data_IF_971326310628
#
_entry.id   IF_971326310628
#
_cell.length_a   1.000
_cell.length_b   1.000
_cell.length_c   1.000
_cell.angle_alpha   90.00
_cell.angle_beta   90.00
_cell.angle_gamma   90.00
#
_symmetry.space_group_name_H-M   'P 1'
#
loop_
_entity.id
_entity.type
_entity.pdbx_description
1 polymer ?
#
# COMPACT_ATOMS: atom_id res chain seq x y z
N UNK A 1 20.39 0.97 26.90
CA UNK A 1 21.21 1.48 25.83
C UNK A 1 20.13 2.89 25.61
N UNK A 2 21.03 4.02 24.53
CA UNK A 2 20.64 5.27 24.69
C UNK A 2 19.18 4.85 23.34
N UNK A 3 18.03 5.79 23.98
CA UNK A 3 16.59 5.79 22.71
C UNK A 3 17.43 5.96 21.49
N UNK A 4 17.52 5.50 20.06
CA UNK A 4 17.64 5.81 18.85
C UNK A 4 16.32 6.49 18.15
N UNK A 5 16.66 7.46 17.94
CA UNK A 5 15.49 8.72 16.86
C UNK A 5 15.66 8.14 15.91
N UNK A 6 14.80 7.81 15.36
CA UNK A 6 14.79 7.60 13.63
C UNK A 6 14.21 9.35 13.05
N UNK A 7 14.35 9.64 12.11
CA UNK A 7 13.98 11.16 11.24
C UNK A 7 13.38 10.27 10.19
N UNK A 8 12.00 11.21 9.63
CA UNK A 8 11.70 10.39 8.16
C UNK A 8 11.79 11.89 7.69
N UNK A 9 13.05 11.88 7.16
CA UNK A 9 13.68 13.15 5.94
C UNK A 9 13.94 12.55 4.56
N UNK A 10 13.86 13.60 3.72
CA UNK A 10 13.91 13.32 1.55
C UNK A 10 14.97 12.06 1.46
N UNK A 11 16.20 12.53 2.24
CA UNK A 11 17.30 11.29 2.45
C UNK A 11 16.73 9.87 2.59
N UNK A 12 16.30 9.49 3.58
CA UNK A 12 15.63 8.38 4.05
C UNK A 12 14.88 7.44 2.81
N UNK A 13 13.83 8.79 2.56
CA UNK A 13 12.79 8.47 1.89
C UNK A 13 13.72 8.11 0.15
N UNK A 14 14.20 8.87 -0.13
CA UNK A 14 15.62 8.84 -1.64
C UNK A 14 16.14 7.03 -0.96
N UNK A 15 16.61 6.67 -0.51
CA UNK A 15 17.27 5.39 -0.34
C UNK A 15 16.48 4.27 -0.34
N UNK A 16 15.45 4.28 0.17
CA UNK A 16 14.26 3.35 0.17
C UNK A 16 13.56 3.54 -1.04
N UNK A 17 13.40 4.20 -1.68
CA UNK A 17 12.73 4.16 -3.27
C UNK A 17 13.91 3.88 -4.13
N UNK A 18 14.94 3.90 -4.29
CA UNK A 18 15.76 3.28 -4.89
C UNK A 18 16.54 2.24 -4.47
N UNK A 19 16.17 1.70 -3.41
CA UNK A 19 16.53 -0.06 -2.88
C UNK A 19 15.35 -0.34 -3.18
N UNK A 20 14.54 -0.01 -3.80
CA UNK A 20 12.60 -0.65 -3.97
C UNK A 20 12.71 -1.00 -5.61
N UNK A 21 13.16 0.03 -5.80
CA UNK A 21 13.33 -0.02 -7.73
C UNK A 21 14.14 -1.74 -8.19
N UNK A 22 15.44 -2.08 -6.98
CA UNK A 22 16.27 -3.02 -7.27
C UNK A 22 15.34 -4.38 -6.74
N UNK A 23 14.77 -4.31 -6.17
CA UNK A 23 13.62 -5.52 -5.65
C UNK A 23 12.85 -6.02 -7.14
N UNK A 24 12.45 -7.08 -6.91
CA UNK A 24 11.25 -7.87 -8.13
C UNK A 24 10.07 -7.56 -7.63
N UNK A 25 9.96 -7.13 -6.87
CA UNK A 25 8.13 -6.89 -6.42
C UNK A 25 7.94 -5.36 -6.51
N UNK A 26 9.55 -4.44 -6.98
CA UNK A 26 9.02 -3.00 -6.67
C UNK A 26 8.89 -1.96 -5.49
N UNK A 27 8.69 -2.75 -4.64
CA UNK A 27 8.63 -2.55 -3.41
C UNK A 27 9.23 -2.81 -2.11
N UNK A 28 9.65 -2.47 -1.19
CA UNK A 28 10.14 -2.22 -0.18
C UNK A 28 9.48 -1.46 1.82
N UNK A 29 9.52 -2.37 2.20
CA UNK A 29 9.03 -1.57 3.84
C UNK A 29 10.23 -1.25 4.38
N UNK A 30 10.26 -0.14 5.12
CA UNK A 30 11.13 -0.13 6.22
C UNK A 30 10.47 0.08 7.57
N UNK A 31 10.69 -0.79 8.58
CA UNK A 31 10.55 -0.44 9.93
C UNK A 31 10.46 0.34 10.75
N UNK A 32 10.03 0.96 11.38
CA UNK A 32 10.16 1.68 12.56
C UNK A 32 10.12 1.66 14.04
N UNK A 33 9.46 0.35 14.60
CA UNK A 33 9.61 -0.24 15.17
C UNK A 33 10.71 -1.55 15.20
N UNK A 34 11.24 -1.86 16.17
CA UNK A 34 12.22 -2.44 16.08
C UNK A 34 11.62 -3.91 16.04
N UNK A 35 10.74 -4.49 16.34
CA UNK A 35 10.24 -5.91 16.88
C UNK A 35 8.75 -6.07 16.29
N UNK A 36 8.64 -7.01 15.60
CA UNK A 36 7.65 -7.28 14.67
C UNK A 36 6.21 -7.84 16.04
N UNK A 37 6.41 -7.89 16.99
CA UNK A 37 5.65 -8.20 18.37
C UNK A 37 5.12 -6.85 19.21
N UNK A 38 5.85 -5.53 18.48
CA UNK A 38 5.35 -4.63 18.87
C UNK A 38 3.91 -4.47 18.61
N UNK A 39 2.99 -3.78 19.89
CA UNK A 39 1.29 -3.54 19.44
C UNK A 39 0.84 -2.78 18.53
N UNK A 40 2.08 -1.85 17.73
CA UNK A 40 1.82 -0.83 16.66
C UNK A 40 3.28 -1.30 15.79
N UNK A 41 2.02 -1.79 14.48
CA UNK A 41 3.30 -1.57 13.08
C UNK A 41 3.01 -0.72 12.73
N UNK A 42 4.08 -0.02 12.79
CA UNK A 42 4.63 1.40 12.07
C UNK A 42 5.84 1.38 10.77
N UNK A 43 5.50 1.29 9.97
CA UNK A 43 6.12 1.61 8.84
C UNK A 43 6.34 2.61 7.57
N UNK A 44 7.39 3.06 7.08
CA UNK A 44 7.44 3.50 5.48
C UNK A 44 7.65 2.11 4.58
N UNK A 45 6.37 2.69 3.22
CA UNK A 45 6.51 1.86 2.19
C UNK A 45 6.75 1.99 1.18
N UNK A 46 7.62 2.26 0.39
CA UNK A 46 8.14 2.06 -0.54
C UNK A 46 7.41 2.01 -1.68
N UNK A 47 6.84 2.26 -2.78
CA UNK A 47 5.92 1.29 -3.80
C UNK A 47 6.29 2.07 -4.68
N UNK A 48 6.90 1.60 -6.07
CA UNK A 48 7.43 2.17 -7.56
C UNK A 48 5.91 1.76 -8.28
N UNK A 49 5.94 2.58 -9.37
CA UNK A 49 5.19 1.96 -10.74
C UNK A 49 5.54 0.80 -11.18
N UNK A 50 4.33 0.18 -11.25
CA UNK A 50 4.74 -1.71 -11.66
C UNK A 50 4.56 -2.57 -10.86
N UNK A 51 4.36 -2.13 -9.40
CA UNK A 51 4.51 -2.70 -8.03
C UNK A 51 2.90 -3.14 -7.93
N UNK A 52 2.48 -4.57 -8.05
CA UNK A 52 1.43 -5.26 -8.15
C UNK A 52 0.76 -5.74 -6.32
N UNK A 53 -0.25 -5.11 -5.96
CA UNK A 53 -0.50 -5.19 -4.64
C UNK A 53 -1.83 -6.14 -4.57
N UNK A 54 -1.98 -7.20 -4.89
CA UNK A 54 -2.69 -8.08 -4.29
C UNK A 54 -3.86 -7.59 -3.81
N UNK A 55 -5.63 -7.44 -4.20
CA UNK A 55 -6.28 -7.27 -3.63
C UNK A 55 -6.56 -8.24 -1.98
N UNK A 56 -6.56 -7.23 -1.09
CA UNK A 56 -6.64 -8.06 -0.07
C UNK A 56 -7.85 -7.75 1.73
N UNK A 57 -7.74 -7.97 2.66
CA UNK A 57 -8.48 -7.40 3.51
C UNK A 57 -8.03 -7.55 4.52
N UNK A 58 -8.36 -7.51 5.68
CA UNK A 58 -7.83 -7.76 7.04
C UNK A 58 -9.08 -7.83 8.13
N UNK A 59 -9.52 -9.11 8.04
CA UNK A 59 -10.98 -9.51 8.46
C UNK A 59 -10.70 -9.94 10.17
N UNK A 60 -9.96 -11.02 10.35
CA UNK A 60 -10.22 -11.74 11.56
C UNK A 60 -8.57 -12.00 11.92
N UNK A 61 -8.32 -11.73 12.64
CA UNK A 61 -8.71 -10.41 14.38
C UNK A 61 -8.30 -9.42 13.21
N UNK A 62 -9.84 -8.49 13.13
CA UNK A 62 -9.93 -7.25 12.50
C UNK A 62 -8.78 -6.11 13.00
N UNK A 63 -8.26 -5.82 11.93
CA UNK A 63 -7.00 -4.71 11.80
C UNK A 63 -7.04 -3.62 10.81
N UNK A 64 -7.59 -2.60 11.29
CA UNK A 64 -7.45 -1.49 10.44
C UNK A 64 -6.41 -0.85 9.97
N UNK A 65 -5.89 -0.42 8.91
CA UNK A 65 -4.76 -0.14 7.89
C UNK A 65 -5.17 1.64 7.59
N UNK A 66 -4.14 2.56 8.54
CA UNK A 66 -3.84 3.68 7.73
C UNK A 66 -3.25 4.12 7.18
N UNK A 67 -3.11 4.84 5.81
CA UNK A 67 -2.18 5.00 4.83
C UNK A 67 -1.80 6.58 4.82
N UNK A 68 -0.48 7.12 4.84
CA UNK A 68 -1.13 8.87 4.71
C UNK A 68 0.86 8.47 3.53
N UNK A 69 0.59 9.80 2.69
CA UNK A 69 1.48 9.42 1.41
C UNK A 69 2.72 10.68 2.70
N UNK A 70 3.92 10.32 2.00
CA UNK A 70 4.88 11.55 2.29
C UNK A 70 5.38 12.16 1.17
N UNK A 71 5.40 11.41 -0.32
CA UNK A 71 6.19 11.83 -1.19
C UNK A 71 5.21 11.34 -2.24
N UNK A 72 5.09 11.52 -3.67
CA UNK A 72 4.54 10.96 -4.62
C UNK A 72 3.28 11.16 -4.85
N UNK A 73 2.36 10.03 -5.36
CA UNK A 73 1.24 9.88 -5.93
C UNK A 73 0.72 8.59 -6.12
N UNK A 74 -0.62 8.10 -5.39
CA UNK A 74 -0.96 6.64 -5.72
C UNK A 74 -2.47 7.00 -6.10
N UNK A 75 -3.05 5.73 -6.04
CA UNK A 75 -4.56 5.34 -5.91
C UNK A 75 -4.95 4.33 -4.90
N UNK A 76 -5.49 4.63 -3.96
CA UNK A 76 -5.89 2.99 -3.04
C UNK A 76 -7.59 2.90 -4.39
N UNK A 77 -7.47 1.69 -4.15
CA UNK A 77 -9.03 1.06 -4.81
C UNK A 77 -9.49 0.28 -3.73
N UNK A 78 -10.97 0.71 -3.14
CA UNK A 78 -11.80 -0.38 -2.31
C UNK A 78 -12.81 -1.09 -3.88
N UNK A 79 -13.08 -2.36 -3.33
CA UNK A 79 -13.63 -3.31 -3.88
C UNK A 79 -14.89 -3.82 -3.16
N UNK A 80 -16.18 -4.60 -3.90
CA UNK A 80 -16.77 -5.07 -3.54
C UNK A 80 -16.71 -6.26 -3.16
N UNK A 81 -17.50 -7.10 -2.65
CA UNK A 81 -17.31 -8.52 -2.50
C UNK A 81 -17.43 -9.67 -3.43
N UNK A 82 -17.95 -8.85 -4.98
CA UNK A 82 -17.35 -9.45 -6.45
C UNK A 82 -16.57 -9.28 -6.80
N UNK A 83 -15.73 -8.91 -6.41
CA UNK A 83 -14.35 -7.82 -7.22
C UNK A 83 -14.57 -6.60 -7.93
N UNK A 84 -15.85 -6.30 -8.32
CA UNK A 84 -16.22 -5.01 -8.94
C UNK A 84 -15.41 -3.79 -7.87
N UNK A 85 -14.94 -2.99 -8.54
CA UNK A 85 -14.01 -1.73 -8.12
C UNK A 85 -15.58 -0.56 -7.67
N UNK A 86 -15.40 -0.23 -6.31
CA UNK A 86 -16.39 0.86 -5.86
C UNK A 86 -15.85 1.80 -5.55
N UNK A 87 -14.50 2.43 -5.40
CA UNK A 87 -14.34 3.66 -5.10
C UNK A 87 -12.72 3.96 -5.49
N UNK A 88 -12.35 4.51 -6.05
CA UNK A 88 -10.73 4.97 -5.92
C UNK A 88 -10.72 6.15 -5.54
N UNK A 89 -9.73 6.49 -4.45
CA UNK A 89 -9.51 7.31 -3.79
C UNK A 89 -8.09 7.84 -4.22
N UNK A 90 -7.67 8.78 -5.20
CA UNK A 90 -5.96 9.59 -5.43
C UNK A 90 -5.81 10.21 -4.54
N UNK A 91 -4.53 10.00 -4.00
CA UNK A 91 -3.73 10.29 -3.14
C UNK A 91 -2.19 10.80 -3.62
N UNK A 92 -2.43 12.16 -3.17
CA UNK A 92 -1.31 13.01 -3.48
C UNK A 92 -0.28 13.62 -2.11
N UNK A 93 0.73 13.52 -2.25
CA UNK A 93 1.45 14.33 -1.29
C UNK A 93 1.16 15.92 -1.04
N UNK A 94 1.27 16.51 -2.24
CA UNK A 94 1.19 18.19 -2.30
C UNK A 94 -0.62 17.81 -3.01
N UNK A 95 -1.49 17.24 -2.84
CA UNK A 95 -3.06 17.00 -2.92
C UNK A 95 -3.98 17.28 -1.87
N UNK A 96 -4.88 17.24 -2.46
CA UNK A 96 -6.25 17.52 -1.25
C UNK A 96 -6.87 16.52 -0.57
N UNK A 97 -6.36 15.42 -0.65
CA UNK A 97 -6.36 13.99 -0.18
C UNK A 97 -4.87 13.24 -0.01
N UNK A 98 -4.74 13.36 1.15
CA UNK A 98 -3.20 12.73 1.75
C UNK A 98 -3.04 11.05 2.41
N UNK A 99 -4.16 10.67 2.41
CA UNK A 99 -4.45 9.59 3.35
C UNK A 99 -5.36 9.02 3.05
N UNK A 100 -5.54 7.44 3.73
CA UNK A 100 -6.92 6.65 4.41
C UNK A 100 -6.86 6.56 5.67
N UNK A 101 -8.16 5.98 6.39
CA UNK A 101 -7.89 4.69 7.22
C UNK A 101 -9.23 3.53 6.60
N UNK A 102 -8.24 2.66 6.39
CA UNK A 102 -8.96 1.58 6.19
C UNK A 102 -9.90 0.32 7.07
N UNK A 103 -10.97 0.19 7.25
CA UNK A 103 -11.54 -0.25 8.19
C UNK A 103 -11.43 -1.64 7.92
N UNK A 104 -11.37 -2.44 9.18
CA UNK A 104 -11.27 -4.47 9.24
C UNK A 104 -12.17 -4.80 7.65
N UNK A 105 -11.59 -5.67 7.50
CA UNK A 105 -12.57 -6.60 6.36
C UNK A 105 -13.44 -5.96 5.19
N UNK A 106 -12.82 -4.35 4.81
CA UNK A 106 -12.97 -3.87 3.47
C UNK A 106 -11.65 -4.69 2.68
N UNK A 107 -12.02 -4.51 1.54
CA UNK A 107 -11.48 -5.46 0.44
C UNK A 107 -10.68 -3.98 -0.53
N UNK A 108 -9.45 -3.96 -0.69
CA UNK A 108 -8.51 -3.33 -1.23
C UNK A 108 -7.57 -3.00 -1.32
N UNK A 109 -6.46 -2.46 -2.60
CA UNK A 109 -5.49 -2.50 -2.89
C UNK A 109 -4.74 -0.86 -3.39
N UNK A 110 -3.69 -0.55 -3.92
CA UNK A 110 -3.17 0.42 -4.12
C UNK A 110 -2.54 0.29 -5.65
N UNK A 111 -2.41 1.55 -6.41
CA UNK A 111 -1.74 1.81 -7.56
C UNK A 111 -0.79 2.67 -7.43
N UNK A 112 0.58 2.50 -7.83
CA UNK A 112 1.49 3.74 -7.97
C UNK A 112 1.73 4.36 -8.91
N UNK A 113 1.56 5.52 -9.04
CA UNK A 113 1.75 6.55 -10.02
C UNK A 113 2.37 7.12 -10.50
N UNK A 114 3.33 7.64 -9.33
CA UNK A 114 4.71 8.54 -9.60
C UNK A 114 5.93 7.70 -9.27
N UNK A 115 6.93 7.79 -9.61
CA UNK A 115 8.31 7.26 -9.26
C UNK A 115 8.44 8.00 -7.91
N UNK A 116 9.38 6.93 -6.97
CA UNK A 116 9.98 7.52 -5.70
C UNK A 116 8.53 7.52 -4.73
N UNK A 117 7.37 6.91 -4.84
CA UNK A 117 6.22 7.27 -3.69
C UNK A 117 6.30 6.22 -2.70
N UNK A 118 5.97 7.28 -1.28
CA UNK A 118 6.41 6.38 -0.04
C UNK A 118 5.06 6.99 0.45
N UNK A 119 4.72 5.80 1.43
CA UNK A 119 3.48 6.39 2.31
C UNK A 119 4.27 5.73 3.93
N UNK A 120 3.60 5.99 4.65
CA UNK A 120 3.74 5.70 6.43
C UNK A 120 2.45 5.02 6.13
N UNK A 121 2.60 3.59 6.79
CA UNK A 121 1.43 2.79 6.85
C UNK A 121 1.65 2.36 8.36
N UNK A 122 0.30 2.21 9.03
CA UNK A 122 0.58 2.08 10.55
C UNK A 122 -1.13 1.03 10.31
N UNK A 123 -1.30 0.09 11.61
CA UNK A 123 -1.56 -1.38 12.30
C UNK A 123 -1.29 -1.83 13.16
N UNK A 124 -2.65 -2.20 13.76
CA UNK A 124 -2.51 -3.10 14.93
C UNK A 124 -0.93 -4.51 14.85
N UNK A 125 -0.61 -4.00 15.67
CA UNK A 125 0.46 -5.46 16.22
C UNK A 125 -0.58 -6.52 17.28
N UNK A 126 0.27 -8.06 17.02
CA UNK A 126 1.90 -7.79 16.38
C UNK A 126 1.49 -8.12 15.45
N UNK A 127 2.55 -8.30 14.15
CA UNK A 127 2.76 -8.50 13.11
C UNK A 127 2.02 -9.68 13.02
N UNK A 128 0.92 -10.10 12.37
CA UNK A 128 0.56 -11.65 11.06
C UNK A 128 0.78 -11.16 10.00
N UNK A 129 0.88 -12.36 9.23
CA UNK A 129 1.34 -12.49 7.95
C UNK A 129 -0.39 -12.57 7.27
N UNK A 130 -0.92 -12.22 6.08
CA UNK A 130 -2.04 -12.44 5.36
C UNK A 130 -2.05 -14.30 5.05
N UNK A 131 -3.27 -14.51 5.35
CA UNK A 131 -3.51 -16.15 4.75
C UNK A 131 -3.95 -15.94 3.74
N UNK A 132 -4.17 -17.34 2.86
CA UNK A 132 -5.23 -17.12 1.77
C UNK A 132 -6.64 -16.44 1.86
N UNK A 133 -6.87 -16.58 2.97
CA UNK A 133 -8.66 -16.08 3.19
C UNK A 133 -8.41 -14.69 3.15
N UNK A 134 -7.62 -13.78 3.74
CA UNK A 134 -7.43 -12.59 3.58
C UNK A 134 -6.90 -12.05 1.95
N UNK A 135 -6.84 -12.70 0.95
CA UNK A 135 -6.56 -12.44 -0.18
C UNK A 135 -7.87 -12.63 -1.43
N UNK A 136 -8.36 -11.33 -1.92
CA UNK A 136 -9.53 -11.44 -2.83
C UNK A 136 -9.47 -12.91 -3.45
N UNK A 137 -10.43 -13.86 -3.44
CA UNK A 137 -10.44 -15.24 -4.89
C UNK A 137 -10.69 -14.47 -5.97
N UNK A 138 -11.17 -13.45 -6.28
CA UNK A 138 -11.22 -12.86 -7.92
C UNK A 138 -10.06 -12.32 -8.09
N UNK A 139 -9.13 -12.03 -7.49
CA UNK A 139 -8.07 -11.33 -7.70
C UNK A 139 -6.27 -12.62 -8.38
N UNK A 140 -6.02 -11.94 -9.26
CA UNK A 140 -4.70 -13.06 -9.72
C UNK A 140 -3.33 -13.23 -8.45
N UNK A 141 -2.95 -14.59 -8.12
CA UNK A 141 -1.60 -14.26 -7.38
C UNK A 141 -0.95 -13.56 -7.79
N UNK A 142 0.02 -13.11 -6.52
CA UNK A 142 0.99 -11.78 -7.03
C UNK A 142 2.41 -13.18 -7.18
N UNK A 143 2.88 -12.70 -9.12
CA UNK A 143 3.73 -13.12 -9.63
C UNK A 143 2.73 -14.45 -10.35
N UNK A 144 1.93 -14.42 -10.64
CA UNK A 144 0.93 -14.88 -12.09
C UNK A 144 1.18 -14.07 -12.80
N UNK A 145 1.40 -14.71 -14.08
CA UNK A 145 1.14 -14.88 -15.47
C UNK A 145 0.40 -13.17 -15.44
N UNK A 146 -1.18 -13.63 -15.04
CA UNK A 146 -2.35 -12.60 -15.48
C UNK A 146 -2.19 -11.61 -14.41
N UNK A 147 -0.80 -11.59 -12.95
CA UNK A 147 -1.08 -10.16 -12.11
C UNK A 147 -0.64 -8.63 -13.09
N UNK A 148 0.18 -9.48 -14.06
CA UNK A 148 0.60 -8.23 -15.15
C UNK A 148 -0.36 -7.29 -15.66
N UNK A 149 -1.47 -8.19 -16.57
CA UNK A 149 -2.54 -7.68 -16.81
C UNK A 149 -3.55 -7.21 -16.22
N UNK A 150 -4.05 -7.64 -14.80
CA UNK A 150 -4.44 -7.26 -13.86
C UNK A 150 -4.30 -5.94 -13.13
N UNK A 151 -2.75 -5.32 -13.46
CA UNK A 151 -2.16 -4.24 -12.47
C UNK A 151 -2.70 -3.36 -13.51
N UNK A 152 -2.59 -3.32 -15.20
CA UNK A 152 -2.41 -2.54 -16.12
C UNK A 152 -4.20 -2.55 -15.88
N UNK A 153 -4.97 -3.07 -15.75
CA UNK A 153 -6.67 -3.13 -15.70
C UNK A 153 -6.98 -1.78 -14.60
N UNK A 154 -6.22 -2.17 -13.14
CA UNK A 154 -6.47 -1.19 -12.30
C UNK A 154 -5.60 0.41 -12.46
N UNK A 155 -4.47 -0.13 -13.24
CA UNK A 155 -3.91 1.28 -13.40
C UNK A 155 -4.75 2.50 -14.52
N UNK A 156 -5.00 1.65 -15.71
CA UNK A 156 -6.22 2.10 -16.12
C UNK A 156 -7.83 2.34 -15.78
N UNK A 157 -8.13 2.13 -14.91
CA UNK A 157 -9.14 2.36 -13.73
C UNK A 157 -9.21 3.66 -12.91
N UNK A 158 -7.70 3.80 -12.40
CA UNK A 158 -7.13 5.15 -11.93
C UNK A 158 -7.45 5.84 -12.85
N UNK A 159 -6.91 6.20 -13.78
CA UNK A 159 -6.88 7.36 -14.89
C UNK A 159 -8.04 7.85 -15.60
N UNK A 160 -8.36 6.35 -15.97
CA UNK A 160 -9.90 6.97 -16.60
C UNK A 160 -10.85 7.43 -16.06
N UNK A 161 -10.94 7.02 -14.10
CA UNK A 161 -11.87 8.52 -13.39
C UNK A 161 -11.19 9.76 -12.63
N UNK A 162 -10.37 9.71 -13.23
CA UNK A 162 -9.39 11.30 -12.63
C UNK A 162 -9.41 11.99 -13.47
N UNK A 163 -10.32 12.02 -14.83
CA UNK A 163 -10.63 13.22 -15.53
C UNK A 163 -12.12 14.20 -15.58
N UNK A 164 -12.23 13.70 -13.92
CA UNK A 164 -13.68 14.11 -13.49
C UNK A 164 -13.37 14.69 -11.91
N UNK A 165 -12.28 15.32 -11.56
CA UNK A 165 -12.27 15.63 -10.12
C UNK A 165 -11.63 17.41 -10.68
#
# INVERSE_FOLDING_TARGET
MKPVLQRIDARLLDELSLAARQRPRLRLNHNLHEDYLDPCQRLLNAVEPGTYVRPHRHLDPPRPECFVLLRGTMAVLLFTEAGGIDEIIPLAANGPCWGVDIPPGAWHSLVSLEPNTVLFETKPGPYLPLSDKDFAPWAPAEGSAEASEYLEFLTLQVHGRGDHA
#
